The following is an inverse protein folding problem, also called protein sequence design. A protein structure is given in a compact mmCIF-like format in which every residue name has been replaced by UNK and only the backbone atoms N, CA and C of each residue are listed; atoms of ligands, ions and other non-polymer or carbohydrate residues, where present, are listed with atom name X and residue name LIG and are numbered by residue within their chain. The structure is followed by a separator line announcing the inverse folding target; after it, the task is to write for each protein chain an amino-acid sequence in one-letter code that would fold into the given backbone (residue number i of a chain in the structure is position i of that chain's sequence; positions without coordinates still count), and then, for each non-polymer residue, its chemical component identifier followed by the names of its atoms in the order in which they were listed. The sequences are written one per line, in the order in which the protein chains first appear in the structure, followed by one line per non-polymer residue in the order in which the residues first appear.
data_IF_202212734349
#
_entry.id   IF_202212734349
#
_cell.length_a   1.000
_cell.length_b   1.000
_cell.length_c   1.000
_cell.angle_alpha   90.00
_cell.angle_beta   90.00
_cell.angle_gamma   90.00
#
_symmetry.space_group_name_H-M   'P 1'
#
loop_
_entity.id
_entity.type
_entity.pdbx_description
1 polymer ?
#
# COMPACT_ATOMS: atom_id res chain seq x y z
N UNK A 1 -3.92 -7.49 14.43
CA UNK A 1 -4.27 -7.19 13.29
C UNK A 1 -3.28 -6.22 12.46
N UNK A 2 -2.83 -6.72 11.13
CA UNK A 2 -1.79 -6.30 10.23
C UNK A 2 -3.07 -5.40 9.08
N UNK A 3 -2.45 -4.29 8.62
CA UNK A 3 -2.88 -3.41 7.64
C UNK A 3 -3.74 -4.43 6.56
N UNK A 4 -2.15 -5.58 6.26
CA UNK A 4 -3.00 -6.75 5.24
C UNK A 4 -3.87 -8.02 5.56
N UNK A 5 -4.74 -7.83 6.76
CA UNK A 5 -5.28 -8.79 6.97
C UNK A 5 -6.45 -8.47 6.99
N UNK A 6 -7.44 -9.57 6.32
CA UNK A 6 -9.01 -8.90 5.74
C UNK A 6 -9.80 -8.63 7.01
N UNK A 7 -10.26 -7.47 7.16
CA UNK A 7 -11.04 -7.21 8.37
C UNK A 7 -12.91 -8.06 8.37
N UNK A 8 -12.70 -8.57 7.34
CA UNK A 8 -13.98 -9.31 7.05
C UNK A 8 -13.91 -10.86 7.98
N UNK A 9 -12.51 -11.60 7.73
CA UNK A 9 -12.76 -12.64 8.04
C UNK A 9 -11.40 -13.39 8.56
N UNK A 10 -10.43 -12.11 8.80
CA UNK A 10 -8.87 -12.38 9.22
C UNK A 10 -8.04 -13.05 8.34
N UNK A 11 -8.03 -13.39 7.14
CA UNK A 11 -7.72 -14.09 6.00
C UNK A 11 -6.19 -12.62 6.20
N UNK A 12 -5.20 -13.42 5.93
CA UNK A 12 -3.47 -12.70 5.22
C UNK A 12 -3.78 -13.18 3.88
N UNK A 13 -4.17 -13.96 3.34
CA UNK A 13 -4.12 -14.05 1.85
C UNK A 13 -5.22 -12.84 0.87
N UNK A 14 -4.50 -11.64 1.07
CA UNK A 14 -4.65 -10.63 0.90
C UNK A 14 -3.91 -10.30 -0.29
N UNK A 15 -4.44 -9.56 -1.43
CA UNK A 15 -3.34 -8.92 -2.57
C UNK A 15 -4.10 -7.19 -2.76
N UNK A 16 -3.03 -6.64 -2.78
CA UNK A 16 -3.23 -5.09 -3.43
C UNK A 16 -3.26 -4.57 -4.57
N UNK A 17 -4.82 -4.47 -4.68
CA UNK A 17 -4.94 -4.26 -6.00
C UNK A 17 -5.42 -2.76 -7.13
N UNK A 18 -4.79 -1.64 -5.65
CA UNK A 18 -4.93 0.01 -6.09
C UNK A 18 -4.22 0.16 -4.59
N UNK A 19 -3.13 1.23 -5.20
CA UNK A 19 -2.46 2.21 -4.32
C UNK A 19 -3.57 3.34 -4.17
N UNK A 20 -4.13 3.65 -4.67
CA UNK A 20 -5.38 4.88 -4.94
C UNK A 20 -6.99 4.04 -4.83
N UNK A 21 -7.56 3.95 -3.89
CA UNK A 21 -8.51 3.74 -3.74
C UNK A 21 -9.80 4.65 -4.23
N UNK A 22 -10.81 4.53 -3.25
CA UNK A 22 -12.12 5.86 -3.14
C UNK A 22 -11.65 7.20 -3.04
N UNK A 23 -10.64 7.18 -1.92
CA UNK A 23 -9.65 8.50 -1.61
C UNK A 23 -8.28 7.71 -1.55
N UNK A 24 -7.89 9.48 -2.35
CA UNK A 24 -6.19 9.11 -2.38
C UNK A 24 -5.67 8.75 -1.00
N UNK A 25 -6.08 8.62 -0.06
CA UNK A 25 -5.64 8.25 1.03
C UNK A 25 -5.08 6.81 1.80
N UNK A 26 -6.70 6.08 0.35
CA UNK A 26 -6.81 4.66 0.78
C UNK A 26 -6.28 3.61 -0.14
N UNK A 27 -5.79 2.41 0.23
CA UNK A 27 -5.42 1.64 -0.92
C UNK A 27 -6.39 0.72 -0.85
N UNK A 28 -6.58 0.08 -2.01
CA UNK A 28 -7.58 -1.15 -2.26
C UNK A 28 -6.89 -2.34 -2.03
N UNK A 29 -7.38 -3.61 -1.34
CA UNK A 29 -6.77 -4.98 -1.58
C UNK A 29 -7.90 -5.75 -1.40
N UNK A 30 -8.03 -6.87 -2.52
CA UNK A 30 -8.68 -7.89 -2.39
C UNK A 30 -8.33 -9.04 -1.35
N UNK A 31 -8.98 -9.50 -0.94
CA UNK A 31 -9.25 -11.10 -0.28
C UNK A 31 -9.54 -12.44 -1.07
N UNK A 32 -8.91 -13.04 -1.21
CA UNK A 32 -8.38 -14.27 -1.91
C UNK A 32 -9.56 -15.46 -0.90
N UNK A 33 -9.73 -15.49 0.07
CA UNK A 33 -10.31 -16.10 1.27
C UNK A 33 -11.86 -15.77 1.12
N UNK A 34 -12.47 -14.95 1.47
CA UNK A 34 -13.39 -14.30 1.03
C UNK A 34 -13.90 -13.94 0.12
N UNK A 35 -13.18 -13.70 -1.03
CA UNK A 35 -13.37 -12.72 -1.91
C UNK A 35 -14.26 -11.86 -2.36
N UNK A 36 -13.74 -10.68 -1.24
CA UNK A 36 -14.39 -9.63 -0.86
C UNK A 36 -13.56 -8.39 -1.29
N UNK A 37 -13.77 -7.25 -1.14
CA UNK A 37 -12.90 -6.21 -1.64
C UNK A 37 -12.73 -5.42 -0.32
N UNK A 38 -11.75 -4.73 -0.09
CA UNK A 38 -11.75 -3.60 1.30
C UNK A 38 -10.12 -2.79 1.03
N UNK A 39 -10.78 -1.55 1.94
CA UNK A 39 -9.58 -0.41 2.05
C UNK A 39 -9.03 -0.05 2.81
N UNK A 40 -7.77 -0.08 2.76
CA UNK A 40 -6.77 0.35 3.92
C UNK A 40 -6.17 1.85 3.72
N UNK A 41 -6.22 2.60 5.15
CA UNK A 41 -5.50 3.83 5.40
C UNK A 41 -4.37 3.48 5.50
N UNK A 42 -3.57 4.64 4.61
CA UNK A 42 -2.38 4.65 4.47
C UNK A 42 -1.75 5.39 5.25
N UNK A 43 -1.17 5.67 6.59
CA UNK A 43 -0.80 5.42 7.68
C UNK A 43 1.02 5.70 7.83
N UNK A 44 1.39 7.20 7.35
CA UNK A 44 2.81 7.07 7.15
C UNK A 44 3.51 6.02 6.39
N UNK A 45 4.96 6.31 6.37
CA UNK A 45 5.91 5.74 4.95
C UNK A 45 6.30 4.29 4.91
N UNK A 46 4.48 3.57 4.60
CA UNK A 46 4.97 2.46 3.66
C UNK A 46 5.60 1.91 2.69
N UNK A 47 6.71 1.70 2.95
CA UNK A 47 7.99 1.35 1.59
C UNK A 47 7.15 0.91 0.78
N UNK A 48 6.23 1.11 -0.71
CA UNK A 48 5.32 0.09 -1.27
C UNK A 48 6.66 -0.41 -2.23
N UNK A 49 6.80 -1.78 -2.27
CA UNK A 49 7.55 -2.64 -2.93
C UNK A 49 7.13 -2.23 -4.33
N UNK A 50 8.02 -1.22 -5.30
CA UNK A 50 8.23 -1.08 -6.33
C UNK A 50 7.99 0.40 -6.77
N UNK A 51 7.87 1.45 -5.69
CA UNK A 51 8.34 2.60 -5.93
C UNK A 51 9.94 3.14 -5.92
N UNK A 52 10.22 2.59 -6.72
CA UNK A 52 12.00 3.15 -7.15
C UNK A 52 11.92 4.78 -6.38
N UNK A 53 12.41 4.98 -5.31
CA UNK A 53 12.41 6.88 -4.80
C UNK A 53 13.64 7.23 -5.32
N UNK A 54 13.58 8.00 -6.58
CA UNK A 54 14.50 8.66 -7.25
C UNK A 54 14.56 9.96 -6.46
N UNK A 55 14.54 10.22 -5.52
CA UNK A 55 13.97 11.16 -4.64
C UNK A 55 15.75 11.46 -4.12
N UNK A 56 16.15 10.25 -4.21
CA UNK A 56 17.72 10.40 -3.13
C UNK A 56 19.30 10.63 -4.28
N UNK A 57 19.01 11.03 -5.19
CA UNK A 57 20.02 11.19 -7.06
C UNK A 57 20.05 12.68 -6.41
N UNK A 58 19.36 13.20 -6.25
CA UNK A 58 19.70 14.83 -7.08
C UNK A 58 20.45 15.56 -5.52
N UNK A 59 20.45 15.47 -4.42
CA UNK A 59 20.91 16.14 -3.53
C UNK A 59 22.29 16.17 -3.47
N UNK A 60 23.41 15.23 -4.09
CA UNK A 60 24.73 15.14 -4.14
C UNK A 60 25.10 15.69 -5.30
N UNK A 61 24.41 16.12 -6.06
CA UNK A 61 24.93 16.82 -8.01
C UNK A 61 25.26 18.90 -7.49
N UNK A 62 24.74 19.15 -6.79
CA UNK A 62 24.56 20.27 -6.28
C UNK A 62 25.67 20.75 -5.74
N UNK A 63 26.56 20.36 -5.44
CA UNK A 63 28.19 20.28 -4.69
C UNK A 63 29.11 20.56 -4.91
N UNK A 64 29.14 20.29 -6.45
CA UNK A 64 30.79 20.07 -7.31
C UNK A 64 30.43 21.35 -8.53
#
# INVERSE_FOLDING_TARGET
MKPSDCPFCGSTRTELMSLFGSHASLSTFWCAACRSPFEVLRWGEEEVPGERSDRRAKARQEQR
#
